data_IF_727334461926
#
_entry.id   IF_727334461926
#
_cell.length_a   1.000
_cell.length_b   1.000
_cell.length_c   1.000
_cell.angle_alpha   90.00
_cell.angle_beta   90.00
_cell.angle_gamma   90.00
#
_symmetry.space_group_name_H-M   'P 1'
#
loop_
_entity.id
_entity.type
_entity.pdbx_description
1 polymer ?
#
# COMPACT_ATOMS: atom_id res chain seq x y z
N UNK A 1 -12.28 12.91 3.68
CA UNK A 1 -10.74 13.09 3.31
C UNK A 1 -10.34 12.45 2.25
N UNK A 2 -9.83 12.66 0.91
CA UNK A 2 -9.59 12.01 -0.03
C UNK A 2 -8.38 11.21 0.39
N UNK A 3 -8.16 10.01 0.14
CA UNK A 3 -6.85 8.95 0.18
C UNK A 3 -6.60 8.66 -1.00
N UNK A 4 -5.16 8.88 -1.36
CA UNK A 4 -4.79 8.56 -2.64
C UNK A 4 -3.38 7.74 -2.13
N UNK A 5 -3.25 6.66 -2.21
CA UNK A 5 -2.37 6.21 -2.43
C UNK A 5 -0.88 5.77 -2.98
N UNK A 6 0.10 5.94 -3.13
CA UNK A 6 1.41 5.75 -4.49
C UNK A 6 2.35 5.21 -4.00
N UNK A 7 2.57 3.94 -4.75
CA UNK A 7 3.88 3.35 -4.30
C UNK A 7 4.82 3.31 -5.36
N UNK A 8 6.16 4.63 -4.89
CA UNK A 8 7.50 4.45 -5.75
C UNK A 8 8.37 3.71 -5.54
N UNK A 9 8.76 2.70 -6.11
CA UNK A 9 9.55 1.23 -6.06
C UNK A 9 10.70 1.74 -6.94
N UNK A 10 11.88 1.81 -6.55
CA UNK A 10 12.98 2.19 -7.47
C UNK A 10 14.15 0.76 -7.00
N UNK A 11 15.10 0.75 -7.91
CA UNK A 11 16.06 -0.27 -8.21
C UNK A 11 16.82 0.34 -6.80
N UNK A 12 17.89 -0.51 -6.55
CA UNK A 12 19.08 -0.43 -5.17
C UNK A 12 20.11 0.55 -5.72
N UNK A 13 20.39 0.51 -7.22
CA UNK A 13 21.37 1.88 -7.65
C UNK A 13 21.01 3.01 -8.06
N UNK A 14 19.59 2.86 -8.55
CA UNK A 14 18.91 4.65 -8.23
C UNK A 14 18.67 4.92 -6.93
N UNK A 15 18.53 4.02 -6.31
CA UNK A 15 17.85 4.59 -4.61
C UNK A 15 19.40 4.82 -4.11
N UNK A 16 20.85 3.96 -4.33
CA UNK A 16 21.63 5.11 -3.70
C UNK A 16 22.17 6.30 -4.51
N UNK A 17 22.37 6.16 -5.66
CA UNK A 17 22.76 7.70 -6.35
C UNK A 17 21.75 8.79 -6.11
N UNK A 18 20.31 8.51 -6.12
CA UNK A 18 19.86 10.00 -5.44
C UNK A 18 19.96 9.87 -4.29
N UNK A 19 20.54 8.90 -3.03
CA UNK A 19 20.18 9.69 -2.01
C UNK A 19 21.70 10.35 -1.86
N UNK A 20 22.79 9.66 -2.45
CA UNK A 20 24.26 10.20 -2.73
C UNK A 20 24.05 11.79 -3.10
N UNK A 21 23.61 12.09 -4.11
CA UNK A 21 23.37 13.08 -4.49
C UNK A 21 22.55 14.15 -3.79
N UNK A 22 21.64 14.16 -2.53
CA UNK A 22 21.09 14.57 -2.13
C UNK A 22 21.78 15.29 -0.98
N UNK A 23 22.67 15.24 -0.49
CA UNK A 23 23.94 16.28 0.80
C UNK A 23 24.77 17.25 -0.19
N UNK A 24 25.11 17.91 0.37
CA UNK A 24 26.03 18.96 -0.35
C UNK A 24 27.61 18.26 0.28
N UNK A 25 27.36 17.70 1.50
CA UNK A 25 28.76 17.24 1.82
C UNK A 25 29.34 15.73 1.17
N UNK A 26 27.82 15.01 0.66
CA UNK A 26 28.24 13.41 0.00
C UNK A 26 28.74 13.67 -1.07
N UNK A 27 28.30 15.02 -2.33
CA UNK A 27 28.69 14.87 -3.67
C UNK A 27 29.89 14.93 -3.78
N UNK A 28 30.79 15.45 -2.59
CA UNK A 28 32.38 15.49 -2.09
C UNK A 28 32.82 14.10 -2.45
N UNK A 29 32.05 12.86 -1.95
CA UNK A 29 32.70 11.56 -1.67
C UNK A 29 32.75 10.96 -3.19
N UNK A 30 33.31 9.67 -3.28
CA UNK A 30 32.69 8.89 -4.40
C UNK A 30 31.53 7.99 -4.23
N UNK A 31 30.74 7.54 -4.73
CA UNK A 31 29.98 6.47 -4.64
C UNK A 31 30.11 5.28 -3.94
N UNK A 32 30.80 4.70 -4.07
CA UNK A 32 31.66 3.15 -3.71
C UNK A 32 31.98 3.75 -1.66
N UNK A 33 32.12 4.56 -1.56
CA UNK A 33 32.50 4.93 -0.52
C UNK A 33 31.15 4.71 0.33
N UNK A 34 30.11 5.66 -0.43
CA UNK A 34 28.80 5.79 0.49
C UNK A 34 28.01 4.26 0.31
N UNK A 35 28.10 3.30 -0.92
CA UNK A 35 27.68 1.78 -1.02
C UNK A 35 27.55 1.00 0.04
N UNK A 36 28.59 0.43 0.38
CA UNK A 36 28.41 -0.76 1.97
C UNK A 36 27.83 0.32 2.99
N UNK A 37 27.42 1.55 3.48
CA UNK A 37 26.62 1.99 4.09
C UNK A 37 25.21 1.88 4.15
N UNK A 38 25.25 2.19 2.91
CA UNK A 38 24.28 2.42 2.32
C UNK A 38 23.18 1.05 1.78
N UNK A 39 23.91 -0.13 1.95
CA UNK A 39 23.40 -1.20 1.64
C UNK A 39 23.06 -2.12 2.55
N UNK A 40 24.11 -2.12 3.53
CA UNK A 40 24.01 -3.12 5.13
C UNK A 40 23.44 -2.10 6.12
N UNK A 41 22.85 -0.55 5.77
CA UNK A 41 21.69 -0.15 6.78
C UNK A 41 20.41 0.20 6.13
N UNK A 42 20.76 1.07 5.28
CA UNK A 42 19.79 1.71 4.77
C UNK A 42 18.88 0.57 3.81
N UNK A 43 19.13 -0.42 3.00
CA UNK A 43 18.88 -1.17 2.18
C UNK A 43 18.12 -2.52 2.93
N UNK A 44 18.82 -2.79 3.60
CA UNK A 44 18.72 -3.82 4.77
C UNK A 44 17.30 -3.58 5.42
N UNK A 45 17.16 -2.35 6.21
CA UNK A 45 15.99 -2.22 6.37
C UNK A 45 14.65 -1.71 5.53
N UNK A 46 15.41 -1.19 4.59
CA UNK A 46 14.07 -1.34 3.87
C UNK A 46 13.47 -3.02 3.21
N UNK A 47 14.32 -3.60 3.16
CA UNK A 47 13.84 -4.62 2.89
C UNK A 47 13.53 -5.88 3.91
N UNK A 48 13.58 -5.43 5.37
CA UNK A 48 13.43 -5.81 6.68
C UNK A 48 11.96 -5.60 6.76
N UNK A 49 11.66 -4.01 6.02
CA UNK A 49 10.15 -3.51 6.41
C UNK A 49 9.25 -3.32 5.23
N UNK A 50 9.66 -4.18 4.08
CA UNK A 50 9.31 -3.54 2.89
C UNK A 50 7.80 -4.28 2.69
N UNK A 51 7.40 -6.00 3.74
CA UNK A 51 6.49 -6.09 3.33
C UNK A 51 5.46 -5.90 4.62
N UNK A 52 5.45 -5.16 5.51
CA UNK A 52 4.75 -4.56 6.43
C UNK A 52 4.33 -3.08 5.75
N UNK A 53 5.77 -2.33 4.76
CA UNK A 53 4.58 -1.62 4.30
C UNK A 53 3.75 -1.40 3.14
N UNK A 54 4.41 -2.41 2.30
CA UNK A 54 2.85 -2.99 1.36
C UNK A 54 1.79 -2.92 2.02
N UNK A 55 1.52 -3.95 2.92
CA UNK A 55 0.44 -4.17 3.79
C UNK A 55 0.00 -2.97 4.66
N UNK A 56 0.22 -1.76 4.81
CA UNK A 56 -0.42 -0.43 5.31
C UNK A 56 -0.58 -0.21 3.64
N UNK A 57 -0.04 0.02 2.68
CA UNK A 57 -0.14 0.54 1.45
C UNK A 57 -1.34 -0.37 0.15
N UNK A 58 -2.48 -0.94 1.18
CA UNK A 58 -3.59 -2.02 0.02
C UNK A 58 -3.80 -1.04 -0.78
N UNK A 59 -4.21 -1.23 -1.94
CA UNK A 59 -4.70 -0.59 -2.73
C UNK A 59 -3.64 0.92 -3.57
N UNK A 60 -2.73 0.81 -3.52
CA UNK A 60 -1.82 1.94 -3.94
C UNK A 60 -1.25 1.90 -5.65
N UNK A 61 -1.54 2.95 -6.08
CA UNK A 61 -0.50 2.71 -7.37
C UNK A 61 0.50 2.37 -7.35
N UNK A 62 0.82 1.69 -7.74
CA UNK A 62 2.46 1.12 -7.83
C UNK A 62 3.11 1.89 -9.06
N UNK A 63 4.20 2.85 -8.71
CA UNK A 63 5.09 2.85 -10.11
C UNK A 63 6.19 3.03 -10.06
N UNK A 64 6.76 2.58 -10.89
CA UNK A 64 8.75 2.23 -11.33
C UNK A 64 9.37 3.53 -11.14
N UNK A 65 9.73 4.05 -10.31
CA UNK A 65 10.62 5.28 -9.78
C UNK A 65 12.27 4.95 -10.66
N UNK A 66 12.41 4.26 -11.40
CA UNK A 66 13.49 4.23 -12.16
C UNK A 66 13.38 5.11 -13.61
N UNK A 67 12.02 5.55 -14.01
CA UNK A 67 12.09 6.18 -15.47
C UNK A 67 11.77 7.17 -14.86
N UNK A 68 12.09 8.52 -15.88
CA UNK A 68 12.17 10.03 -15.89
C UNK A 68 10.75 10.51 -14.41
N UNK A 69 11.47 11.72 -14.85
CA UNK A 69 10.33 12.38 -13.65
C UNK A 69 8.66 12.74 -14.54
N UNK A 70 8.56 13.01 -15.72
CA UNK A 70 7.81 13.37 -16.72
C UNK A 70 6.71 11.77 -17.19
N UNK A 71 7.37 10.48 -16.97
CA UNK A 71 6.91 9.29 -17.07
C UNK A 71 5.81 9.17 -16.05
N UNK A 72 6.68 9.50 -14.30
CA UNK A 72 6.22 9.14 -13.02
C UNK A 72 5.28 9.73 -12.97
N UNK A 73 5.00 11.09 -13.48
CA UNK A 73 4.05 12.25 -13.43
C UNK A 73 3.05 11.67 -14.62
N UNK A 74 3.25 10.99 -15.86
CA UNK A 74 1.96 10.78 -16.50
C UNK A 74 1.08 8.97 -16.43
N UNK A 75 1.64 8.46 -15.62
CA UNK A 75 1.17 7.49 -15.15
C UNK A 75 0.59 7.69 -13.53
N UNK A 76 0.82 8.50 -12.70
CA UNK A 76 0.61 9.23 -11.57
C UNK A 76 -0.83 10.07 -11.61
N UNK A 77 -0.74 11.09 -12.79
CA UNK A 77 -1.84 11.95 -13.24
C UNK A 77 -3.15 11.60 -13.13
N UNK A 78 -3.45 10.64 -13.88
CA UNK A 78 -4.80 9.79 -14.69
C UNK A 78 -5.03 9.13 -13.48
N UNK A 79 -4.49 8.44 -12.54
CA UNK A 79 -4.89 8.09 -11.00
C UNK A 79 -5.31 8.58 -10.66
N UNK A 80 -5.00 10.05 -10.11
CA UNK A 80 -5.12 11.10 -9.29
C UNK A 80 -6.35 11.35 -9.72
N UNK A 81 -6.77 11.92 -11.02
CA UNK A 81 -7.95 12.19 -11.53
C UNK A 81 -9.42 11.57 -11.57
N UNK A 82 -8.96 9.97 -11.98
CA UNK A 82 -9.82 9.21 -11.47
C UNK A 82 -10.20 8.99 -9.93
N UNK A 83 -9.81 9.17 -8.87
CA UNK A 83 -9.81 8.95 -7.78
C UNK A 83 -10.29 10.23 -6.87
N UNK A 84 -10.54 11.54 -7.76
CA UNK A 84 -10.79 12.73 -7.69
C UNK A 84 -12.42 12.42 -8.02
N UNK A 85 -12.44 12.25 -9.49
CA UNK A 85 -13.74 12.11 -9.99
C UNK A 85 -15.07 11.38 -9.19
N UNK A 86 -14.39 9.79 -8.83
CA UNK A 86 -15.09 9.00 -8.35
C UNK A 86 -15.71 9.49 -7.13
N UNK A 87 -14.58 10.54 -6.41
CA UNK A 87 -15.21 10.49 -4.84
C UNK A 87 -16.13 12.00 -4.61
N UNK A 88 -16.48 12.83 -6.04
CA UNK A 88 -16.86 13.61 -6.74
C UNK A 88 -18.37 13.38 -7.13
N UNK A 89 -18.24 12.64 -7.56
CA UNK A 89 -19.51 11.93 -8.45
C UNK A 89 -20.77 11.20 -7.27
N UNK A 90 -19.78 10.78 -6.09
CA UNK A 90 -20.35 10.03 -4.87
C UNK A 90 -21.27 11.47 -4.25
N UNK A 91 -20.82 11.84 -4.02
CA UNK A 91 -20.67 14.15 -3.12
C UNK A 91 -22.21 14.33 -4.00
N UNK A 92 -22.33 14.40 -5.15
CA UNK A 92 -23.06 15.35 -6.54
C UNK A 92 -24.11 14.57 -6.90
N UNK A 93 -24.03 13.02 -6.22
CA UNK A 93 -25.37 12.25 -6.68
C UNK A 93 -26.73 12.61 -6.11
N UNK A 94 -27.79 13.46 -7.05
CA UNK A 94 -28.57 13.59 -5.79
C UNK A 94 -29.63 12.47 -5.11
N UNK A 95 -29.47 12.94 -3.95
CA UNK A 95 -30.62 11.76 -2.95
C UNK A 95 -31.94 11.83 -3.79
N UNK A 96 -31.82 10.13 -4.75
CA UNK A 96 -33.29 10.62 -5.44
C UNK A 96 -34.02 10.08 -4.33
N UNK A 97 -34.70 11.04 -3.97
CA UNK A 97 -35.93 11.05 -2.71
C UNK A 97 -36.59 9.91 -3.67
N UNK A 98 -36.97 8.87 -3.27
CA UNK A 98 -37.81 7.82 -4.27
C UNK A 98 -39.05 8.68 -4.65
N UNK A 99 -39.39 9.01 -5.98
CA UNK A 99 -40.23 9.03 -6.19
C UNK A 99 -41.06 7.67 -6.68
N UNK A 100 -42.03 8.21 -4.77
CA UNK A 100 -43.18 6.96 -5.39
C UNK A 100 -43.90 6.90 -6.91
N UNK A 101 -43.25 6.04 -7.22
CA UNK A 101 -44.58 5.45 -8.66
C UNK A 101 -45.37 4.50 -8.42
N UNK A 102 -46.02 5.13 -7.39
CA UNK A 102 -47.41 3.95 -8.00
C UNK A 102 -47.97 3.59 -8.94
N UNK A 103 -46.97 2.34 -9.43
CA UNK A 103 -48.01 1.94 -10.78
C UNK A 103 -47.78 0.31 -10.49
N UNK A 104 -48.93 -0.35 -10.61
CA UNK A 104 -49.57 -1.52 -10.11
C UNK A 104 -49.14 -2.28 -11.55
N UNK A 105 -48.94 -3.72 -11.00
CA UNK A 105 -49.47 -5.01 -11.62
C UNK A 105 -48.25 -5.17 -13.35
N UNK A 106 -47.23 -6.06 -12.86
CA UNK A 106 -47.99 -7.64 -13.59
C UNK A 106 -46.58 -8.47 -13.25
N UNK A 107 -47.03 -9.79 -12.50
CA UNK A 107 -45.94 -10.70 -11.87
C UNK A 107 -45.61 -11.47 -13.29
N UNK A 108 -44.92 -12.65 -13.01
CA UNK A 108 -44.95 -14.02 -13.03
C UNK A 108 -44.37 -14.69 -12.33
N UNK A 109 -44.57 -16.09 -12.05
CA UNK A 109 -44.19 -17.29 -11.95
C UNK A 109 -43.15 -17.17 -11.37
N UNK A 110 -42.88 -17.08 -9.61
CA UNK A 110 -42.26 -18.39 -9.15
C UNK A 110 -42.02 -19.44 -10.04
N UNK A 111 -40.32 -19.99 -10.25
CA UNK A 111 -39.64 -21.44 -10.46
C UNK A 111 -38.76 -21.59 -9.03
N UNK A 112 -38.90 -22.42 -8.45
CA UNK A 112 -38.41 -23.45 -7.28
C UNK A 112 -37.32 -24.32 -7.83
N UNK A 113 -36.04 -24.00 -7.38
CA UNK A 113 -35.37 -25.51 -7.09
C UNK A 113 -33.84 -24.70 -6.70
N UNK A 114 -33.76 -25.10 -5.26
CA UNK A 114 -33.52 -26.35 -3.80
C UNK A 114 -32.09 -27.05 -4.55
N UNK A 115 -31.82 -27.07 -3.22
CA UNK A 115 -30.15 -27.52 -2.88
C UNK A 115 -29.20 -26.61 -3.46
N UNK A 116 -27.91 -27.19 -2.92
CA UNK A 116 -27.62 -27.49 -1.22
C UNK A 116 -25.82 -27.10 -0.95
N UNK A 117 -25.81 -26.67 0.21
CA UNK A 117 -24.65 -26.48 0.82
C UNK A 117 -23.96 -27.82 0.95
N UNK A 118 -22.62 -28.26 1.12
CA UNK A 118 -21.88 -27.54 2.24
C UNK A 118 -20.19 -27.66 1.52
N UNK A 119 -19.89 -26.59 2.76
CA UNK A 119 -18.80 -27.23 3.68
C UNK A 119 -17.42 -26.33 4.52
N UNK A 120 -17.25 -26.26 5.46
CA UNK A 120 -16.45 -25.55 6.65
C UNK A 120 -15.17 -26.04 6.15
N UNK A 121 -14.13 -24.72 5.66
CA UNK A 121 -12.77 -25.36 6.16
C UNK A 121 -12.37 -24.25 7.31
N UNK A 122 -12.61 -24.41 8.26
CA UNK A 122 -11.85 -23.78 9.41
C UNK A 122 -10.20 -23.90 9.16
N UNK A 123 -9.81 -22.16 9.18
CA UNK A 123 -8.28 -22.48 8.93
C UNK A 123 -7.46 -22.44 10.37
N UNK A 124 -6.18 -23.01 10.25
CA UNK A 124 -5.74 -23.75 11.84
C UNK A 124 -4.94 -22.25 12.63
N UNK A 125 -5.77 -22.58 13.64
CA UNK A 125 -5.42 -21.71 14.71
C UNK A 125 -3.46 -21.36 15.19
N UNK A 126 -2.98 -20.67 14.44
CA UNK A 126 -2.02 -20.48 14.84
C UNK A 126 -1.24 -20.14 16.65
N UNK A 127 -0.48 -20.93 16.63
CA UNK A 127 -0.24 -20.73 18.51
C UNK A 127 0.30 -19.39 18.67
N UNK A 128 0.31 -18.81 20.01
CA UNK A 128 1.15 -17.79 20.17
C UNK A 128 2.36 -18.00 20.49
N UNK A 129 3.46 -17.48 19.98
CA UNK A 129 4.77 -17.75 20.24
C UNK A 129 4.96 -17.08 21.42
N UNK A 130 5.27 -17.92 22.23
CA UNK A 130 6.20 -17.60 23.74
C UNK A 130 7.76 -16.73 23.32
N UNK A 131 7.36 -15.60 23.36
CA UNK A 131 9.17 -14.60 23.58
C UNK A 131 9.71 -15.27 24.73
N UNK A 132 11.04 -15.50 24.76
CA UNK A 132 12.10 -15.30 25.79
C UNK A 132 11.92 -14.25 26.83
N UNK A 133 11.51 -14.26 27.92
CA UNK A 133 11.97 -13.18 28.81
C UNK A 133 13.46 -13.22 29.05
N UNK A 134 14.04 -11.86 28.61
CA UNK A 134 15.43 -12.14 29.05
C UNK A 134 15.24 -11.24 30.46
N UNK A 135 15.80 -12.13 31.48
CA UNK A 135 16.00 -11.30 32.74
C UNK A 135 16.72 -10.47 32.31
N UNK A 136 16.75 -8.93 32.98
CA UNK A 136 17.93 -8.06 33.05
C UNK A 136 18.88 -8.50 33.54
N UNK A 137 20.21 -8.20 33.53
CA UNK A 137 21.23 -7.83 34.62
C UNK A 137 21.91 -6.47 34.11
N UNK A 138 21.03 -6.00 35.16
CA UNK A 138 21.64 -4.17 35.67
C UNK A 138 23.11 -4.58 36.41
N UNK A 139 24.17 -4.12 35.60
CA UNK A 139 25.27 -4.11 35.83
C UNK A 139 25.37 -2.29 36.15
N UNK A 140 25.31 -2.48 37.55
CA UNK A 140 25.81 -1.18 37.94
C UNK A 140 27.14 -0.42 38.04
N UNK A 141 27.45 0.51 37.36
CA UNK A 141 28.55 1.09 37.58
C UNK A 141 29.06 2.03 38.85
N UNK A 142 29.75 1.98 39.40
CA UNK A 142 30.75 2.66 40.20
C UNK A 142 31.32 3.57 40.36
#
# INVERSE_FOLDING_TARGET
MLHIKIWVEASFQTCLQRRHKRGKASRKRDVGDSEAWFRDLIWAYYEQYKSKQLNNAVNALHVDGDVCKEDLLSQCLPYCRRMVAARVQVVLLPHQKGAHSEDRCLRPARAKRALEEPSDRQPPRLRPRQVPRTSGSHAAYY
#
